data_IF_278712192863
#
_entry.id   IF_278712192863
#
_cell.length_a   1.000
_cell.length_b   1.000
_cell.length_c   1.000
_cell.angle_alpha   90.00
_cell.angle_beta   90.00
_cell.angle_gamma   90.00
#
_symmetry.space_group_name_H-M   'P 1'
#
loop_
_entity.id
_entity.type
_entity.pdbx_description
1 polymer ?
#
# COMPACT_ATOMS: atom_id res chain seq x y z
N UNK A 1 -22.92 -10.15 -11.90
CA UNK A 1 -22.41 -9.11 -11.51
C UNK A 1 -21.26 -9.37 -11.41
N UNK A 2 -20.24 -8.74 -12.05
CA UNK A 2 -18.56 -8.74 -11.36
C UNK A 2 -18.71 -7.48 -10.84
N UNK A 3 -18.77 -7.77 -9.28
CA UNK A 3 -17.88 -6.46 -8.53
C UNK A 3 -16.71 -5.96 -8.56
N UNK A 4 -16.65 -5.50 -9.70
CA UNK A 4 -15.34 -4.52 -9.93
C UNK A 4 -15.62 -3.10 -8.74
N UNK A 5 -14.61 -3.68 -7.51
CA UNK A 5 -14.03 -2.61 -6.25
C UNK A 5 -13.51 -1.35 -7.10
N UNK A 6 -13.71 -0.37 -6.84
CA UNK A 6 -13.58 1.16 -7.16
C UNK A 6 -12.65 1.31 -6.32
N UNK A 7 -11.07 2.07 -6.98
CA UNK A 7 -10.43 2.59 -6.33
C UNK A 7 -10.53 3.50 -5.65
N UNK A 8 -10.16 3.20 -3.96
CA UNK A 8 -10.67 4.33 -3.03
C UNK A 8 -10.01 6.07 -3.69
N UNK A 9 -8.77 6.26 -4.30
CA UNK A 9 -8.49 7.52 -4.72
C UNK A 9 -8.76 8.16 -5.89
N UNK A 10 -8.77 7.29 -7.26
CA UNK A 10 -9.78 7.68 -8.35
C UNK A 10 -10.76 7.22 -9.04
N UNK A 11 -11.51 6.61 -8.11
CA UNK A 11 -12.69 6.02 -8.77
C UNK A 11 -12.96 4.64 -9.84
N UNK A 12 -11.60 4.59 -9.77
CA UNK A 12 -11.67 3.59 -11.36
C UNK A 12 -11.56 2.32 -10.68
N UNK A 13 -12.73 1.70 -11.73
CA UNK A 13 -12.74 0.15 -11.78
C UNK A 13 -11.24 -0.69 -11.41
N UNK A 14 -11.49 -1.34 -10.17
CA UNK A 14 -9.95 -2.48 -10.44
C UNK A 14 -10.70 -3.78 -10.80
N UNK A 15 -9.40 -4.45 -11.37
CA UNK A 15 -9.88 -5.39 -12.19
C UNK A 15 -9.73 -6.49 -11.37
N UNK A 16 -10.69 -7.95 -11.45
CA UNK A 16 -10.75 -8.97 -10.76
C UNK A 16 -9.31 -9.45 -10.49
N UNK A 17 -8.71 -9.60 -9.57
CA UNK A 17 -7.21 -10.46 -9.62
C UNK A 17 -5.90 -9.12 -10.30
N UNK A 18 -6.70 -7.78 -9.78
CA UNK A 18 -5.68 -6.93 -10.04
C UNK A 18 -5.14 -6.50 -8.71
N UNK A 19 -3.47 -6.29 -8.68
CA UNK A 19 -2.40 -5.66 -7.51
C UNK A 19 -3.45 -5.28 -7.27
N UNK A 20 -4.10 -4.63 -5.32
CA UNK A 20 -4.44 -3.53 -4.63
C UNK A 20 -3.71 -3.72 -3.14
N UNK A 21 -3.75 -2.27 -2.92
CA UNK A 21 -3.21 -1.97 -1.30
C UNK A 21 -4.93 -2.31 -0.69
N UNK A 22 -4.29 -2.70 0.59
CA UNK A 22 -5.65 -2.66 1.72
C UNK A 22 -5.49 -0.72 2.49
N UNK A 23 -6.35 -0.33 2.45
CA UNK A 23 -6.20 1.12 3.09
C UNK A 23 -7.58 1.05 4.38
N UNK A 24 -7.84 1.92 5.23
CA UNK A 24 -8.61 1.61 6.44
C UNK A 24 -10.08 2.20 5.60
N UNK A 25 -9.90 2.67 4.94
CA UNK A 25 -11.18 3.56 4.32
C UNK A 25 -11.42 2.70 2.79
N UNK A 26 -10.87 1.83 2.94
CA UNK A 26 -11.08 0.56 1.36
C UNK A 26 -9.98 0.32 0.38
N UNK A 27 -10.14 0.55 -0.16
CA UNK A 27 -8.70 -0.24 -1.35
C UNK A 27 -8.28 0.36 -2.75
N UNK A 28 -7.00 0.47 -2.44
CA UNK A 28 -6.42 1.57 -3.54
C UNK A 28 -5.75 0.16 -4.61
N UNK A 29 -6.21 0.45 -5.78
CA UNK A 29 -5.78 0.07 -7.40
C UNK A 29 -4.10 0.29 -6.97
N UNK A 30 -3.27 -0.76 -7.80
CA UNK A 30 -1.58 -0.60 -8.37
C UNK A 30 -1.48 1.38 -8.61
N UNK A 31 -1.87 1.51 -9.18
CA UNK A 31 -1.87 3.13 -9.73
C UNK A 31 -2.28 4.46 -8.34
N UNK A 32 -2.61 3.61 -7.58
CA UNK A 32 -2.96 4.97 -6.63
C UNK A 32 -2.67 4.08 -4.95
N UNK A 33 -1.50 3.13 -5.33
CA UNK A 33 -1.42 2.51 -3.68
C UNK A 33 -0.07 3.12 -3.69
N UNK A 34 0.51 3.34 -2.42
CA UNK A 34 1.63 4.01 -2.00
C UNK A 34 3.24 3.25 -2.85
N UNK A 35 4.11 3.95 -2.74
CA UNK A 35 5.15 3.48 -3.05
C UNK A 35 6.01 3.15 -2.21
N UNK A 36 7.05 2.47 -1.97
CA UNK A 36 8.22 1.75 -0.92
C UNK A 36 8.66 3.01 -0.60
N UNK A 37 9.13 3.79 -0.90
CA UNK A 37 9.65 4.85 -0.47
C UNK A 37 8.97 5.71 0.21
N UNK A 38 7.96 6.11 0.21
CA UNK A 38 6.66 7.19 1.13
C UNK A 38 7.12 6.05 2.45
N UNK A 39 7.31 4.78 2.41
CA UNK A 39 7.25 4.29 3.74
C UNK A 39 8.18 5.14 4.76
N UNK A 40 9.18 5.67 4.23
CA UNK A 40 10.66 6.37 4.51
C UNK A 40 10.29 8.11 4.65
N UNK A 41 9.30 8.69 3.86
CA UNK A 41 8.78 10.41 4.13
C UNK A 41 7.93 10.31 5.70
N UNK A 42 8.46 10.89 6.42
CA UNK A 42 8.25 11.23 7.43
C UNK A 42 7.23 12.35 7.99
N UNK A 43 6.69 12.96 6.44
CA UNK A 43 5.68 13.59 6.04
C UNK A 43 4.17 12.65 5.89
N UNK A 44 4.10 11.57 5.26
CA UNK A 44 3.62 10.22 4.51
C UNK A 44 3.88 9.14 5.73
N UNK A 45 3.85 9.29 7.08
CA UNK A 45 4.27 8.17 8.35
C UNK A 45 2.78 7.90 8.96
N UNK A 46 1.75 8.97 8.82
CA UNK A 46 0.50 8.89 9.83
C UNK A 46 -0.32 8.05 9.15
N UNK A 47 -0.08 7.78 7.72
CA UNK A 47 -0.82 7.24 6.72
C UNK A 47 -0.45 5.56 6.47
N UNK A 48 0.40 5.35 7.12
CA UNK A 48 0.77 3.63 7.45
C UNK A 48 0.32 2.99 8.53
N UNK A 49 -0.61 2.32 8.82
CA UNK A 49 -0.91 1.79 10.01
C UNK A 49 -1.13 0.33 9.75
N UNK A 50 -0.78 -0.35 11.23
CA UNK A 50 -1.45 -1.83 11.37
C UNK A 50 -2.82 -2.16 11.07
N UNK A 51 -3.01 -3.08 10.13
CA UNK A 51 -4.74 -3.14 9.97
C UNK A 51 -5.32 -3.82 10.87
N UNK A 52 -4.85 -4.27 11.75
CA UNK A 52 -5.59 -5.10 12.72
C UNK A 52 -6.05 -4.41 14.07
N UNK A 53 -4.76 -3.22 14.65
CA UNK A 53 -5.01 -2.22 15.34
C UNK A 53 -5.23 -0.81 14.87
N UNK A 54 -5.43 -0.31 13.52
CA UNK A 54 -5.77 0.65 13.39
C UNK A 54 -4.48 1.72 13.18
N UNK A 55 -3.23 1.62 14.27
CA UNK A 55 -2.47 2.10 15.21
C UNK A 55 -1.29 2.95 13.99
N UNK A 56 -0.83 3.79 13.75
CA UNK A 56 0.24 4.13 12.56
C UNK A 56 1.63 2.93 12.80
N UNK A 57 1.90 2.64 12.16
CA UNK A 57 3.44 1.90 12.05
C UNK A 57 4.60 2.67 12.97
N UNK A 58 5.00 2.17 13.56
CA UNK A 58 6.12 2.58 14.04
C UNK A 58 7.34 3.08 13.05
N UNK A 59 8.39 3.72 13.04
CA UNK A 59 9.67 3.77 12.41
C UNK A 59 10.46 3.04 11.68
N UNK A 60 10.47 2.01 12.99
CA UNK A 60 11.37 0.73 12.57
C UNK A 60 10.60 0.10 11.86
N UNK A 61 8.80 -0.40 12.30
CA UNK A 61 8.25 -1.23 11.05
C UNK A 61 8.27 -0.70 10.05
N UNK A 62 7.69 0.48 9.94
CA UNK A 62 8.32 0.80 8.19
C UNK A 62 8.88 0.75 7.45
N UNK A 63 10.40 1.04 8.26
CA UNK A 63 12.01 0.62 8.00
C UNK A 63 12.37 -0.76 7.30
N UNK A 64 11.57 -1.89 8.47
CA UNK A 64 12.27 -3.20 8.06
C UNK A 64 11.02 -3.66 7.08
N UNK A 65 10.21 -3.06 6.56
CA UNK A 65 9.30 -3.04 5.09
C UNK A 65 10.08 -2.82 4.24
N UNK A 66 10.19 -2.00 4.11
CA UNK A 66 11.37 -0.95 3.34
C UNK A 66 12.80 -1.76 3.17
N UNK A 67 13.41 -2.38 4.01
CA UNK A 67 14.27 -3.03 3.69
C UNK A 67 14.36 -4.64 3.40
N UNK A 68 13.13 -5.14 3.48
CA UNK A 68 12.71 -6.23 3.13
C UNK A 68 12.32 -6.30 1.63
N UNK A 69 11.77 -5.50 1.74
CA UNK A 69 11.41 -5.21 -0.14
C UNK A 69 12.66 -5.16 -1.10
N UNK A 70 13.70 -4.42 -0.49
CA UNK A 70 15.15 -3.90 -1.18
C UNK A 70 15.80 -5.16 -0.92
N UNK A 71 15.80 -6.18 -0.09
CA UNK A 71 16.71 -7.15 -0.26
C UNK A 71 15.93 -7.95 -0.52
N UNK A 72 14.88 -8.23 -0.97
CA UNK A 72 14.30 -9.41 -2.16
C UNK A 72 14.40 -8.70 -3.49
N UNK A 73 15.39 -7.45 -3.98
CA UNK A 73 15.73 -7.34 -5.00
C UNK A 73 14.44 -6.05 -5.77
N UNK A 74 13.35 -5.67 -4.76
CA UNK A 74 12.62 -4.65 -5.04
C UNK A 74 13.32 -3.51 -5.50
N UNK A 75 12.52 -2.29 -5.64
CA UNK A 75 13.03 -0.84 -6.25
C UNK A 75 11.93 0.22 -5.10
N UNK A 76 12.48 1.28 -4.97
CA UNK A 76 11.82 1.82 -3.45
C UNK A 76 10.47 3.02 -4.30
N UNK A 77 10.45 2.36 -6.11
CA UNK A 77 10.00 2.75 -6.60
C UNK A 77 8.72 2.22 -6.83
N UNK A 78 8.53 1.06 -6.36
CA UNK A 78 7.90 0.00 -7.01
C UNK A 78 6.21 -0.11 -5.82
N UNK A 79 4.98 -0.06 -6.68
CA UNK A 79 3.97 0.14 -5.96
C UNK A 79 3.65 -1.03 -4.80
N UNK A 80 3.38 -0.62 -3.67
CA UNK A 80 3.05 -1.89 -2.38
C UNK A 80 2.19 -2.43 -2.90
N UNK A 81 0.68 -2.16 -4.28
CA UNK A 81 0.04 -2.98 -4.42
C UNK A 81 0.41 -4.58 -4.51
N UNK A 82 -0.32 -5.53 -4.08
CA UNK A 82 -0.22 -6.56 -3.95
C UNK A 82 -0.93 -7.55 -4.80
N UNK A 83 -0.81 -8.88 -5.14
CA UNK A 83 -1.85 -10.00 -5.57
C UNK A 83 -1.56 -10.64 -4.43
N UNK A 84 -2.79 -10.41 -3.82
CA UNK A 84 -3.14 -11.76 -2.63
C UNK A 84 -3.16 -13.16 -3.33
#
# INVERSE_FOLDING_TARGET
MHDRTACLACGKPIAHGAPTYPDVSGTLGKCCAPTYDMLLAEEEAGYFVDMDSGEPLTAEARRAIYDAHIAGGGQPTDSMARVD
#
